data_IF_556002825333
#
_entry.id   IF_556002825333
#
_cell.length_a   1.000
_cell.length_b   1.000
_cell.length_c   1.000
_cell.angle_alpha   90.00
_cell.angle_beta   90.00
_cell.angle_gamma   90.00
#
_symmetry.space_group_name_H-M   'P 1'
#
loop_
_entity.id
_entity.type
_entity.pdbx_description
1 polymer ?
#
# COMPACT_ATOMS: atom_id res chain seq x y z
N UNK A 1 11.59 -16.64 14.66
CA UNK A 1 10.15 -15.63 13.97
C UNK A 1 11.20 -15.36 12.24
N UNK A 2 10.77 -16.22 11.46
CA UNK A 2 10.77 -15.30 10.10
C UNK A 2 10.59 -13.93 9.72
N UNK A 3 11.23 -12.87 9.58
CA UNK A 3 10.83 -11.51 9.36
C UNK A 3 10.43 -11.63 7.69
N UNK A 4 8.96 -11.22 6.74
CA UNK A 4 8.81 -10.94 5.61
C UNK A 4 8.76 -9.42 5.61
N UNK A 5 8.82 -9.15 4.19
CA UNK A 5 9.04 -7.88 3.52
C UNK A 5 8.03 -7.59 2.58
N UNK A 6 7.15 -7.00 2.74
CA UNK A 6 5.81 -6.39 2.43
C UNK A 6 5.67 -4.94 1.51
N UNK A 7 5.35 -4.72 0.32
CA UNK A 7 5.10 -3.46 -0.26
C UNK A 7 3.59 -3.13 0.24
N UNK A 8 3.88 -1.98 0.18
CA UNK A 8 2.72 -1.66 0.74
C UNK A 8 2.22 0.11 -0.32
N UNK A 9 1.16 0.43 -0.79
CA UNK A 9 0.49 1.11 -1.23
C UNK A 9 -0.51 2.12 -0.21
N UNK A 10 -0.14 3.65 0.27
CA UNK A 10 -0.73 4.67 1.30
C UNK A 10 -1.03 5.39 0.38
N UNK A 11 -2.34 5.73 0.56
CA UNK A 11 -3.16 6.75 0.37
C UNK A 11 -3.88 7.38 1.03
N UNK A 12 -4.18 8.91 0.95
CA UNK A 12 -5.41 9.60 1.35
C UNK A 12 -5.50 10.66 1.14
N UNK A 13 -7.39 11.03 0.73
CA UNK A 13 -7.53 11.87 -0.24
C UNK A 13 -8.07 13.67 1.04
N UNK A 14 -7.69 13.05 1.75
CA UNK A 14 -7.69 14.50 3.57
C UNK A 14 -6.48 15.47 2.44
N UNK A 15 -7.10 16.74 3.01
CA UNK A 15 -6.35 17.65 2.95
C UNK A 15 -4.97 17.50 3.75
N UNK A 16 -3.83 18.14 3.10
CA UNK A 16 -2.38 17.52 3.78
C UNK A 16 -1.62 16.04 4.07
N UNK A 17 -0.74 15.92 4.77
CA UNK A 17 -0.19 14.25 4.59
C UNK A 17 -0.29 14.08 5.90
N UNK A 18 -1.20 14.53 6.95
CA UNK A 18 -1.38 14.11 8.47
C UNK A 18 -1.10 13.02 8.62
N UNK A 19 -2.67 12.27 8.06
CA UNK A 19 -3.02 10.87 7.84
C UNK A 19 -1.68 9.68 7.56
N UNK A 20 -1.30 10.81 6.75
CA UNK A 20 -0.20 9.49 5.91
C UNK A 20 1.11 9.79 6.87
N UNK A 21 1.54 10.66 7.36
CA UNK A 21 2.64 10.33 8.25
C UNK A 21 1.94 9.82 9.40
N UNK A 22 0.66 9.68 10.16
CA UNK A 22 0.26 8.93 10.75
C UNK A 22 0.14 7.56 10.83
N UNK A 23 -0.23 7.59 9.73
CA UNK A 23 -0.09 5.57 9.25
C UNK A 23 1.46 5.48 9.45
N UNK A 24 2.06 5.74 8.72
CA UNK A 24 3.79 5.73 8.84
C UNK A 24 4.26 5.15 10.60
N UNK A 25 3.56 6.15 11.06
CA UNK A 25 3.46 6.06 12.75
C UNK A 25 3.46 4.52 13.08
N UNK A 26 2.13 4.40 12.65
CA UNK A 26 1.25 2.82 13.06
C UNK A 26 1.87 1.88 12.74
N UNK A 27 2.69 1.88 11.25
CA UNK A 27 3.03 0.84 10.82
C UNK A 27 4.80 0.54 11.18
N UNK A 28 5.33 1.57 11.42
CA UNK A 28 6.76 1.63 12.40
C UNK A 28 6.66 0.59 13.90
N UNK A 29 5.12 0.58 14.47
CA UNK A 29 4.81 -0.22 15.65
C UNK A 29 5.26 -1.63 15.48
N UNK A 30 4.94 -1.96 14.05
CA UNK A 30 4.73 -3.34 13.66
C UNK A 30 5.99 -3.85 13.31
N UNK A 31 7.15 -2.87 12.90
CA UNK A 31 8.29 -3.56 12.28
C UNK A 31 9.05 -2.19 11.55
N UNK A 32 10.34 -2.23 11.32
CA UNK A 32 11.18 -1.35 10.01
C UNK A 32 9.99 -0.78 9.18
N UNK A 33 10.01 0.41 8.89
CA UNK A 33 9.12 1.11 7.58
C UNK A 33 10.30 1.70 7.00
N UNK A 34 10.07 1.75 5.37
CA UNK A 34 10.77 2.36 4.54
C UNK A 34 9.84 3.12 3.51
N UNK A 35 10.24 4.25 3.54
CA UNK A 35 9.99 4.90 2.38
C UNK A 35 10.49 4.73 0.77
N UNK A 36 9.65 4.35 -0.15
CA UNK A 36 10.15 3.98 -1.61
C UNK A 36 10.33 4.92 -2.12
N UNK A 37 8.73 5.89 -2.16
CA UNK A 37 8.98 7.20 -2.86
C UNK A 37 8.30 8.42 -1.75
N UNK A 38 8.66 9.77 -2.09
CA UNK A 38 7.92 10.89 -1.47
C UNK A 38 6.52 10.33 -1.56
N UNK A 39 5.91 11.49 -0.61
CA UNK A 39 4.50 11.36 -0.66
C UNK A 39 3.97 12.17 -1.77
N UNK A 40 3.28 11.58 -2.87
CA UNK A 40 2.89 12.19 -3.67
C UNK A 40 1.45 12.53 -4.24
N UNK A 41 1.28 13.61 -5.06
CA UNK A 41 0.20 13.82 -4.76
C UNK A 41 -0.67 13.18 -6.86
N UNK A 42 -1.65 12.65 -6.31
CA UNK A 42 -1.78 12.18 -7.46
C UNK A 42 -3.48 12.36 -7.70
N UNK A 43 -3.78 12.26 -9.06
CA UNK A 43 -5.49 12.51 -9.83
C UNK A 43 -6.29 11.38 -9.31
N UNK A 44 -6.99 11.81 -8.84
CA UNK A 44 -8.45 10.35 -8.39
C UNK A 44 -9.06 9.59 -9.29
N UNK A 45 -8.73 8.16 -9.21
CA UNK A 45 -9.43 7.50 -10.69
C UNK A 45 -10.68 7.97 -10.55
N UNK A 46 -11.25 7.82 -11.83
CA UNK A 46 -12.61 8.63 -12.58
C UNK A 46 -12.99 9.67 -12.02
N UNK A 47 -12.51 10.78 -11.48
CA UNK A 47 -12.44 12.27 -11.32
C UNK A 47 -11.50 13.14 -11.58
N UNK A 48 -10.94 13.37 -12.23
CA UNK A 48 -10.06 13.97 -12.00
C UNK A 48 -9.62 16.02 -11.62
N UNK A 49 -10.84 16.07 -10.94
CA UNK A 49 -10.89 17.04 -9.83
C UNK A 49 -10.47 16.76 -8.36
N UNK A 50 -10.29 15.42 -8.03
CA UNK A 50 -9.70 15.34 -6.60
C UNK A 50 -8.56 14.76 -7.16
N UNK A 51 -7.71 14.76 -5.53
CA UNK A 51 -6.86 14.34 -5.71
C UNK A 51 -6.08 13.40 -4.30
N UNK A 52 -4.98 12.52 -4.24
CA UNK A 52 -4.84 11.80 -3.49
C UNK A 52 -3.49 12.19 -3.29
N UNK A 53 -3.05 11.98 -1.81
CA UNK A 53 -2.25 12.10 -1.18
C UNK A 53 -1.28 10.44 -1.42
N UNK A 54 -0.16 9.93 -2.24
CA UNK A 54 0.00 8.48 -2.52
C UNK A 54 1.45 8.11 -1.62
N UNK A 55 2.04 7.18 -1.13
CA UNK A 55 2.91 6.86 -0.99
C UNK A 55 3.53 5.10 -1.19
N UNK A 56 4.49 4.84 -1.97
CA UNK A 56 5.16 3.39 -1.83
C UNK A 56 5.93 3.24 -0.84
N UNK A 57 5.74 1.85 0.06
CA UNK A 57 6.48 1.70 1.69
C UNK A 57 6.81 -0.08 1.84
N UNK A 58 7.82 0.36 2.00
CA UNK A 58 8.23 -1.41 2.81
C UNK A 58 7.89 -1.62 4.30
N UNK A 59 7.59 -2.59 4.38
CA UNK A 59 7.29 -2.64 6.34
C UNK A 59 7.96 -4.33 6.32
N UNK A 60 8.90 -4.25 7.52
CA UNK A 60 9.83 -5.72 7.76
C UNK A 60 8.91 -6.16 9.02
N UNK A 61 8.07 -6.95 8.83
CA UNK A 61 7.85 -7.80 10.41
C UNK A 61 7.34 -9.23 10.25
N UNK A 62 7.49 -9.62 11.08
CA UNK A 62 6.93 -11.17 11.03
C UNK A 62 5.66 -11.41 11.25
N UNK A 63 4.56 -10.74 11.03
CA UNK A 63 3.39 -11.49 10.76
C UNK A 63 3.17 -11.73 9.31
N UNK A 64 2.20 -13.02 8.87
CA UNK A 64 1.55 -13.24 7.86
C UNK A 64 1.08 -12.53 7.19
N UNK A 65 0.71 -13.20 6.03
CA UNK A 65 -0.64 -11.83 4.83
C UNK A 65 -1.75 -11.58 5.74
N UNK A 66 -2.29 -12.83 6.30
CA UNK A 66 -3.89 -12.97 7.03
C UNK A 66 -3.58 -11.47 7.82
N UNK A 67 -2.27 -11.58 9.40
CA UNK A 67 -2.44 -11.38 10.09
C UNK A 67 -2.61 -9.98 9.68
N UNK A 68 -1.37 -9.60 9.04
CA UNK A 68 -0.99 -8.37 8.23
C UNK A 68 -2.39 -7.52 7.80
N UNK A 69 -3.00 -7.91 6.82
CA UNK A 69 -4.16 -7.71 6.51
C UNK A 69 -5.24 -6.64 7.81
N UNK A 70 -5.25 -7.52 8.48
CA UNK A 70 -6.10 -7.38 9.55
C UNK A 70 -5.44 -6.93 10.62
N UNK A 71 -3.83 -6.41 10.50
CA UNK A 71 -3.51 -5.02 11.35
C UNK A 71 -3.85 -3.68 10.82
N UNK A 72 -3.86 -4.18 9.18
CA UNK A 72 -3.69 -2.49 8.27
C UNK A 72 -5.49 -1.97 8.86
N UNK A 73 -6.02 -2.89 8.43
CA UNK A 73 -7.34 -2.76 8.63
C UNK A 73 -7.51 -1.97 9.79
N UNK A 74 -7.24 -2.46 10.95
CA UNK A 74 -7.26 -1.60 12.00
C UNK A 74 -6.44 -0.62 12.22
N UNK A 75 -5.15 -0.34 11.73
CA UNK A 75 -4.70 1.44 11.40
C UNK A 75 -5.59 1.55 10.33
N UNK A 76 -6.41 1.80 9.51
CA UNK A 76 -7.26 2.05 8.86
C UNK A 76 -8.29 2.82 9.56
N UNK A 77 -8.77 2.22 10.33
CA UNK A 77 -10.29 2.27 11.42
C UNK A 77 -9.56 3.40 12.60
N UNK A 78 -8.41 3.21 12.54
CA UNK A 78 -8.05 3.73 14.00
C UNK A 78 -7.55 5.51 13.72
N UNK A 79 -7.32 5.35 12.22
CA UNK A 79 -7.00 6.62 11.58
C UNK A 79 -8.38 7.41 10.93
N UNK A 80 -9.50 7.34 11.14
CA UNK A 80 -10.51 7.80 10.91
C UNK A 80 -10.98 7.23 9.86
N UNK A 81 -10.98 6.37 9.46
CA UNK A 81 -11.71 5.65 7.95
C UNK A 81 -13.32 5.41 8.19
N UNK A 82 -14.17 6.24 7.38
CA UNK A 82 -15.32 6.78 7.27
C UNK A 82 -16.23 6.22 5.85
N UNK A 83 -17.00 5.11 6.23
CA UNK A 83 -17.78 4.56 4.55
C UNK A 83 -18.99 5.26 4.61
N UNK A 84 -19.41 6.60 4.87
CA UNK A 84 -20.30 7.04 4.80
C UNK A 84 -20.98 7.67 3.47
N UNK A 85 -20.26 7.70 2.17
CA UNK A 85 -20.84 8.12 0.82
C UNK A 85 -20.41 9.23 0.82
N UNK A 86 -19.41 10.25 1.89
CA UNK A 86 -18.58 11.43 1.62
C UNK A 86 -17.72 11.19 0.24
N UNK A 87 -17.27 10.45 0.47
CA UNK A 87 -16.00 10.08 -0.74
C UNK A 87 -14.77 10.30 -0.31
N UNK A 88 -14.80 10.47 1.37
CA UNK A 88 -13.56 10.49 1.84
C UNK A 88 -12.87 9.95 2.66
N UNK A 89 -11.88 9.51 2.12
CA UNK A 89 -10.54 8.37 2.73
C UNK A 89 -9.45 9.14 3.16
N UNK A 90 -9.48 8.69 4.46
CA UNK A 90 -8.60 9.44 5.54
C UNK A 90 -7.47 8.77 5.73
N UNK A 91 -7.36 6.97 5.39
CA UNK A 91 -6.45 6.57 4.63
C UNK A 91 -6.61 5.03 4.48
N UNK A 92 -5.43 4.63 3.36
CA UNK A 92 -5.81 3.63 2.43
C UNK A 92 -4.75 3.17 2.45
N UNK A 93 -4.42 1.44 3.13
CA UNK A 93 -2.98 0.86 2.88
C UNK A 93 -3.52 -0.20 2.12
N UNK A 94 -2.94 -0.25 1.20
CA UNK A 94 -3.37 -1.66 0.51
C UNK A 94 -1.79 -2.59 -0.15
N UNK A 95 -2.19 -3.37 0.69
CA UNK A 95 -0.99 -4.46 0.61
C UNK A 95 -0.77 -5.17 -1.14
N UNK A 96 0.54 -4.83 -1.82
CA UNK A 96 0.66 -5.07 -3.15
C UNK A 96 1.48 -6.39 -3.27
N UNK A 97 2.31 -6.63 -2.44
CA UNK A 97 3.13 -7.62 -2.81
C UNK A 97 4.25 -7.95 -1.40
N UNK A 98 4.94 -9.04 -1.58
CA UNK A 98 6.03 -9.68 -0.84
C UNK A 98 6.68 -9.95 -1.33
N UNK A 99 7.62 -9.84 -0.93
CA UNK A 99 9.67 -9.97 -1.12
C UNK A 99 9.57 -11.56 -0.66
N UNK A 100 10.15 -11.93 -2.17
CA UNK A 100 10.77 -13.59 -1.69
C UNK A 100 12.10 -13.68 -2.58
N UNK A 101 13.26 -13.72 -2.01
CA UNK A 101 14.11 -14.29 -3.09
C UNK A 101 14.81 -12.65 -3.36
N UNK A 102 14.60 -11.67 -2.94
CA UNK A 102 14.67 -10.82 -3.63
C UNK A 102 13.78 -9.73 -4.94
N UNK A 103 12.74 -10.82 -5.04
CA UNK A 103 11.95 -10.52 -5.73
C UNK A 103 10.30 -10.24 -5.38
N UNK A 104 9.71 -9.27 -6.15
CA UNK A 104 8.15 -9.18 -5.41
C UNK A 104 7.13 -9.46 -6.12
N UNK A 105 6.44 -10.66 -5.15
CA UNK A 105 5.46 -11.17 -6.08
C UNK A 105 3.89 -10.52 -5.25
N UNK A 106 3.31 -10.66 -6.19
CA UNK A 106 2.04 -9.92 -6.34
C UNK A 106 1.37 -10.34 -5.08
N UNK A 107 0.89 -9.62 -4.72
CA UNK A 107 -0.72 -10.10 -3.90
C UNK A 107 -1.82 -10.59 -4.44
N UNK A 108 -2.41 -11.66 -4.17
CA UNK A 108 -3.61 -12.31 -5.02
C UNK A 108 -4.62 -11.23 -4.97
N UNK A 109 -5.22 -10.73 -3.76
CA UNK A 109 -5.89 -9.21 -4.04
C UNK A 109 -5.64 -8.15 -4.86
N UNK A 110 -4.34 -7.80 -4.68
CA UNK A 110 -4.00 -6.24 -5.64
C UNK A 110 -3.94 -7.03 -7.17
N UNK A 111 -4.04 -8.45 -7.54
CA UNK A 111 -4.16 -8.79 -8.38
C UNK A 111 -5.45 -8.45 -9.13
N UNK A 112 -6.38 -9.51 -7.98
CA UNK A 112 -7.60 -9.27 -8.27
C UNK A 112 -8.64 -7.84 -8.91
N UNK A 113 -7.81 -6.74 -7.67
CA UNK A 113 -8.59 -5.67 -8.09
C UNK A 113 -8.20 -4.78 -9.67
N UNK A 114 -6.38 -5.18 -10.12
CA UNK A 114 -5.54 -5.18 -10.95
C UNK A 114 -5.05 -3.22 -10.56
N UNK A 115 -4.48 -4.15 -9.43
CA UNK A 115 -4.02 -2.59 -8.63
C UNK A 115 -2.40 -2.22 -9.31
N UNK A 116 -2.22 -2.93 -10.32
CA UNK A 116 -0.92 -2.74 -11.18
C UNK A 116 -0.66 -2.31 -12.27
N UNK A 117 -2.06 -1.93 -12.90
CA UNK A 117 -2.44 -1.59 -13.83
C UNK A 117 -2.85 -0.44 -13.35
N UNK A 118 -3.10 0.25 -13.18
CA UNK A 118 -3.57 1.70 -12.57
C UNK A 118 -3.18 2.87 -11.92
N UNK A 119 -3.49 3.87 -11.85
CA UNK A 119 -3.20 4.85 -10.73
C UNK A 119 -3.13 4.78 -9.68
N UNK A 120 -2.34 5.24 -8.60
CA UNK A 120 -1.19 5.71 -8.61
C UNK A 120 -0.77 4.49 -8.65
N UNK A 121 -0.81 3.22 -8.58
CA UNK A 121 0.45 2.41 -8.19
C UNK A 121 1.26 2.18 -9.47
N UNK A 122 0.50 2.00 -10.71
CA UNK A 122 1.43 1.97 -11.66
C UNK A 122 2.71 2.74 -12.41
N UNK A 123 2.47 4.10 -11.91
CA UNK A 123 2.98 4.94 -11.96
C UNK A 123 4.52 4.76 -10.55
N UNK A 124 3.70 5.19 -9.28
CA UNK A 124 4.84 5.02 -8.47
C UNK A 124 5.53 3.60 -8.52
N UNK A 125 5.33 2.37 -8.74
CA UNK A 125 5.89 1.15 -8.97
C UNK A 125 7.10 1.84 -9.81
N UNK A 126 7.04 2.21 -11.18
CA UNK A 126 7.62 2.58 -11.91
C UNK A 126 8.98 4.00 -11.62
N UNK A 127 8.17 4.95 -10.96
CA UNK A 127 9.30 5.74 -10.26
C UNK A 127 10.18 4.91 -9.50
N UNK A 128 10.09 4.03 -8.98
CA UNK A 128 10.74 3.21 -7.84
C UNK A 128 11.82 1.79 -8.37
N UNK A 129 11.41 1.84 -9.24
CA UNK A 129 12.16 0.85 -10.36
C UNK A 129 11.69 -0.75 -9.61
N UNK A 130 10.44 -0.69 -9.40
CA UNK A 130 9.75 -1.59 -8.72
C UNK A 130 9.06 -2.93 -9.98
N UNK A 131 9.67 -4.04 -9.66
CA UNK A 131 8.96 -4.74 -11.12
C UNK A 131 8.33 -5.95 -10.01
N UNK A 132 6.75 -5.74 -10.07
CA UNK A 132 5.87 -6.94 -9.58
C UNK A 132 6.23 -8.19 -10.47
N UNK A 133 6.16 -9.50 -9.83
CA UNK A 133 5.68 -10.83 -10.56
C UNK A 133 4.54 -11.28 -10.13
N UNK A 134 3.87 -12.13 -10.95
CA UNK A 134 2.83 -12.27 -10.83
C UNK A 134 3.18 -13.67 -10.17
N UNK A 135 1.85 -14.36 -9.17
CA UNK A 135 1.99 -15.88 -8.06
C UNK A 135 2.31 -16.61 -9.23
N UNK A 136 1.81 -17.06 -10.09
CA UNK A 136 1.65 -17.85 -11.35
C UNK A 136 3.51 -17.84 -12.28
N UNK A 137 3.85 -17.02 -11.92
CA UNK A 137 5.26 -16.94 -12.47
C UNK A 137 6.33 -17.90 -12.03
N UNK A 138 5.86 -17.90 -10.53
CA UNK A 138 6.63 -18.71 -9.74
C UNK A 138 5.96 -20.38 -9.78
N UNK A 139 4.75 -20.60 -9.91
CA UNK A 139 4.84 -21.88 -9.93
C UNK A 139 4.52 -22.57 -11.22
N UNK A 140 5.13 -21.80 -11.99
CA UNK A 140 5.54 -22.29 -13.69
C UNK A 140 6.81 -22.75 -13.48
N UNK A 141 8.09 -22.34 -13.00
CA UNK A 141 8.92 -22.72 -12.67
C UNK A 141 9.67 -23.91 -12.28
#
# INVERSE_FOLDING_TARGET
MPTHRWLLLLGSNLVGPERMRQAFERLAALGPVAALTAIERTPARGDPSRFYYNALTTLDCELDRDALRTRLKQIETGLGRVRDGSGEVAIDIDLLARQENGRWLADPHAVEKEEFAQTPARELLAAAGIRILSDESTKGA
#
